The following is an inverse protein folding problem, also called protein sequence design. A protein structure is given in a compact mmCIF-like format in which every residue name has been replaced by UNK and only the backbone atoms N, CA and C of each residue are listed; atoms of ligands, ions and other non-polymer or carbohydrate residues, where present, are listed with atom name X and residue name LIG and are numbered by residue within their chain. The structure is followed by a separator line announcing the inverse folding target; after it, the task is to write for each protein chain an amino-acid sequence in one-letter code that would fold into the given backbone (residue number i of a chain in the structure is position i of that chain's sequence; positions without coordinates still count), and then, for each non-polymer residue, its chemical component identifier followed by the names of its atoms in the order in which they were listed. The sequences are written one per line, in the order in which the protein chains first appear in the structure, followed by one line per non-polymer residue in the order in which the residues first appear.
data_IF_101460915918
#
_entry.id   IF_101460915918
#
_cell.length_a   1.000
_cell.length_b   1.000
_cell.length_c   1.000
_cell.angle_alpha   90.00
_cell.angle_beta   90.00
_cell.angle_gamma   90.00
#
_symmetry.space_group_name_H-M   'P 1'
#
loop_
_entity.id
_entity.type
_entity.pdbx_description
1 polymer ?
#
# COMPACT_ATOMS: atom_id res chain seq x y z
N UNK A 1 -47.64 9.29 29.83
CA UNK A 1 -47.42 10.32 29.19
C UNK A 1 -47.27 11.98 29.13
N UNK A 2 -45.62 11.72 29.43
CA UNK A 2 -45.40 13.20 29.92
C UNK A 2 -45.64 13.99 28.51
N UNK A 3 -46.17 15.37 28.81
CA UNK A 3 -46.63 16.20 27.55
C UNK A 3 -45.30 16.95 26.93
N UNK A 4 -45.08 16.21 25.58
CA UNK A 4 -43.67 17.14 24.77
C UNK A 4 -44.56 18.76 24.42
N UNK A 5 -44.09 19.32 25.64
CA UNK A 5 -43.90 21.07 25.12
C UNK A 5 -43.85 21.42 23.82
N UNK A 6 -45.03 22.18 23.46
CA UNK A 6 -45.33 22.61 21.57
C UNK A 6 -43.63 23.42 21.53
N UNK A 7 -42.71 23.06 20.39
CA UNK A 7 -41.33 23.39 20.18
C UNK A 7 -41.86 25.18 19.42
N UNK A 8 -41.71 26.16 20.29
CA UNK A 8 -42.10 27.43 19.20
C UNK A 8 -41.56 27.75 18.52
N UNK A 9 -42.00 28.14 16.84
CA UNK A 9 -40.80 28.40 15.69
C UNK A 9 -39.86 29.38 15.89
N UNK A 10 -39.79 30.25 16.95
CA UNK A 10 -39.16 31.16 17.55
C UNK A 10 -37.31 30.58 18.07
N UNK A 11 -37.78 29.62 18.36
CA UNK A 11 -36.40 28.78 18.86
C UNK A 11 -35.73 28.07 17.50
N UNK A 12 -36.41 27.56 16.56
CA UNK A 12 -35.97 27.08 15.14
C UNK A 12 -34.97 27.93 14.87
N UNK A 13 -35.32 29.33 15.01
CA UNK A 13 -34.34 30.09 14.12
C UNK A 13 -33.07 30.19 14.94
N UNK A 14 -33.25 30.41 16.52
CA UNK A 14 -32.15 30.34 17.33
C UNK A 14 -30.74 29.85 17.56
N UNK A 15 -31.48 28.34 16.71
CA UNK A 15 -30.42 26.92 16.67
C UNK A 15 -30.40 26.82 18.25
N UNK A 16 -31.59 26.47 18.53
CA UNK A 16 -31.77 25.79 19.91
C UNK A 16 -31.79 23.95 20.12
N UNK A 17 -31.28 23.40 20.06
CA UNK A 17 -31.27 22.36 20.05
C UNK A 17 -31.94 21.20 21.64
N UNK A 18 -32.67 20.03 21.78
CA UNK A 18 -32.65 19.50 23.04
C UNK A 18 -31.54 19.16 23.00
N UNK A 19 -31.19 19.13 24.72
CA UNK A 19 -29.84 18.90 25.49
C UNK A 19 -29.89 17.75 25.67
N UNK A 20 -30.65 16.51 24.92
CA UNK A 20 -30.04 14.80 25.02
C UNK A 20 -29.78 14.49 23.84
N UNK A 21 -29.78 15.15 22.89
CA UNK A 21 -29.22 15.10 21.55
C UNK A 21 -27.67 14.36 21.55
N UNK A 22 -27.48 13.04 21.44
CA UNK A 22 -26.47 12.31 20.65
C UNK A 22 -25.90 12.29 19.67
N UNK A 23 -24.61 12.26 19.35
CA UNK A 23 -23.94 11.82 18.08
C UNK A 23 -23.82 10.32 18.05
N UNK A 24 -24.64 9.47 17.18
CA UNK A 24 -24.20 8.10 16.96
C UNK A 24 -23.28 7.90 15.86
N UNK A 25 -22.57 6.95 15.84
CA UNK A 25 -21.33 6.92 14.48
C UNK A 25 -20.72 5.25 14.50
N UNK A 26 -20.92 4.93 13.37
CA UNK A 26 -20.98 3.83 13.20
C UNK A 26 -20.05 3.22 12.02
N UNK A 27 -19.21 2.48 11.82
CA UNK A 27 -18.17 2.28 10.98
C UNK A 27 -18.66 0.79 10.35
N UNK A 28 -18.71 0.91 8.98
CA UNK A 28 -19.03 -0.42 8.05
C UNK A 28 -18.41 -0.41 6.81
N UNK A 29 -18.41 -1.40 6.30
CA UNK A 29 -17.66 -1.34 4.90
C UNK A 29 -19.00 -1.79 3.92
N UNK A 30 -18.82 -0.92 2.57
CA UNK A 30 -19.90 -1.45 1.53
C UNK A 30 -19.36 -1.56 0.58
N UNK A 31 -19.53 -2.61 -0.33
CA UNK A 31 -18.70 -2.92 -1.35
C UNK A 31 -19.09 -2.36 -2.24
N UNK A 32 -19.79 -1.23 -2.65
CA UNK A 32 -20.13 -0.10 -3.64
C UNK A 32 -21.54 -0.85 -4.19
N UNK A 33 -21.62 0.16 -5.23
CA UNK A 33 -22.80 0.09 -6.36
C UNK A 33 -22.39 0.42 -7.71
N UNK A 34 -23.24 0.42 -8.58
CA UNK A 34 -22.90 1.33 -10.26
C UNK A 34 -22.52 2.17 -10.00
N UNK A 35 -23.11 3.11 -9.09
CA UNK A 35 -21.84 4.51 -8.93
C UNK A 35 -21.16 4.50 -7.84
N UNK A 36 -20.88 4.27 -7.12
CA UNK A 36 -19.85 4.33 -6.11
C UNK A 36 -19.18 2.88 -5.83
N UNK A 37 -17.74 3.44 -6.08
CA UNK A 37 -16.70 2.26 -5.44
C UNK A 37 -16.76 1.85 -3.99
N UNK A 38 -15.87 0.58 -3.76
CA UNK A 38 -16.38 0.16 -2.58
C UNK A 38 -16.04 1.16 -1.68
N UNK A 39 -15.61 0.77 -0.58
CA UNK A 39 -15.73 1.85 0.45
C UNK A 39 -15.76 1.57 1.97
N UNK A 40 -15.52 2.21 2.63
CA UNK A 40 -15.35 2.24 4.53
C UNK A 40 -16.62 3.35 4.58
N UNK A 41 -17.76 2.40 5.16
CA UNK A 41 -18.93 3.85 5.22
C UNK A 41 -18.87 4.34 6.84
N UNK A 42 -18.22 5.70 6.65
CA UNK A 42 -18.73 6.04 8.58
C UNK A 42 -20.12 6.71 8.73
N UNK A 43 -21.44 6.20 9.25
CA UNK A 43 -22.24 6.74 9.67
C UNK A 43 -22.35 7.28 10.35
N UNK A 44 -22.85 8.68 10.50
CA UNK A 44 -22.96 9.34 11.32
C UNK A 44 -24.88 9.38 11.88
N UNK A 45 -25.26 10.19 13.35
CA UNK A 45 -26.92 10.19 12.64
C UNK A 45 -26.84 10.80 14.28
N UNK A 46 -28.09 11.35 14.29
CA UNK A 46 -28.45 11.97 15.53
C UNK A 46 -29.65 11.49 16.39
N UNK A 47 -29.63 11.21 17.66
CA UNK A 47 -30.22 10.74 18.25
C UNK A 47 -31.87 11.06 17.97
N UNK A 48 -32.02 12.27 17.57
CA UNK A 48 -33.31 13.09 17.61
C UNK A 48 -33.95 13.63 16.37
N UNK A 49 -35.04 14.36 16.21
CA UNK A 49 -35.26 14.74 15.13
C UNK A 49 -34.51 16.13 14.18
N UNK A 50 -33.48 16.29 14.85
CA UNK A 50 -32.44 17.65 14.73
C UNK A 50 -31.57 16.96 13.20
N UNK A 51 -31.22 17.81 12.55
CA UNK A 51 -30.40 17.90 11.26
C UNK A 51 -28.43 17.67 11.81
N UNK A 52 -28.24 16.80 10.78
CA UNK A 52 -27.00 17.21 10.58
C UNK A 52 -26.88 18.38 8.72
N UNK A 53 -26.02 19.75 9.50
CA UNK A 53 -26.03 20.48 8.48
C UNK A 53 -24.36 20.28 7.21
N UNK A 54 -23.60 20.02 8.40
CA UNK A 54 -21.87 19.58 7.54
C UNK A 54 -21.14 18.80 8.81
N UNK A 55 -20.25 17.54 8.38
CA UNK A 55 -19.50 17.08 8.56
C UNK A 55 -17.97 17.72 8.16
N UNK A 56 -17.22 18.25 9.32
CA UNK A 56 -15.71 17.82 8.66
C UNK A 56 -15.15 16.93 9.55
N UNK A 57 -13.65 15.91 8.49
CA UNK A 57 -13.52 14.94 9.49
C UNK A 57 -12.26 15.15 9.05
N UNK A 58 -11.22 15.43 10.37
CA UNK A 58 -9.37 15.56 10.44
C UNK A 58 -9.24 13.93 10.49
N UNK A 59 -8.32 13.71 9.29
CA UNK A 59 -7.08 12.74 9.39
C UNK A 59 -6.16 12.38 8.67
N UNK A 60 -4.77 11.92 9.38
CA UNK A 60 -3.52 12.30 8.88
C UNK A 60 -3.22 10.94 7.59
N UNK A 61 -3.44 11.34 6.31
CA UNK A 61 -2.99 10.40 5.19
C UNK A 61 -4.21 9.87 4.37
N UNK A 62 -5.42 10.20 4.95
CA UNK A 62 -6.16 9.90 4.26
C UNK A 62 -6.73 10.47 3.18
N UNK A 63 -6.77 11.62 3.30
CA UNK A 63 -7.82 12.61 2.54
C UNK A 63 -6.63 13.30 1.62
N UNK A 64 -6.90 13.90 0.50
CA UNK A 64 -5.82 15.06 0.17
C UNK A 64 -5.68 16.42 0.71
N UNK A 65 -5.12 16.46 2.10
CA UNK A 65 -5.00 17.78 2.47
C UNK A 65 -5.32 17.24 4.17
N UNK A 66 -5.74 18.31 5.34
CA UNK A 66 -5.83 17.38 6.60
C UNK A 66 -7.58 17.16 6.96
N UNK A 67 -8.07 17.55 6.09
CA UNK A 67 -9.36 17.18 6.41
C UNK A 67 -10.65 17.41 4.97
N UNK A 68 -11.13 16.45 5.74
CA UNK A 68 -12.52 16.27 4.46
C UNK A 68 -14.13 16.65 5.13
N UNK A 69 -14.52 17.99 4.02
CA UNK A 69 -15.81 18.34 4.68
C UNK A 69 -17.20 18.14 3.30
N UNK A 70 -17.75 17.04 4.57
CA UNK A 70 -18.92 16.80 3.58
C UNK A 70 -20.30 17.53 3.82
N UNK A 71 -20.67 18.46 2.82
CA UNK A 71 -21.72 19.72 2.82
C UNK A 71 -23.21 18.92 2.33
N UNK A 72 -23.97 18.54 2.56
CA UNK A 72 -25.40 18.08 1.99
C UNK A 72 -25.89 18.76 1.61
N UNK A 73 -26.61 19.49 0.20
CA UNK A 73 -27.75 20.13 -0.37
C UNK A 73 -28.66 20.37 0.47
N UNK A 74 -29.74 21.71 0.61
CA UNK A 74 -30.58 22.02 1.70
C UNK A 74 -31.42 20.85 1.68
N UNK A 75 -32.11 20.19 0.28
CA UNK A 75 -32.66 19.40 0.24
C UNK A 75 -32.49 17.65 0.52
N UNK A 76 -31.15 17.11 0.35
CA UNK A 76 -30.49 16.36 1.32
C UNK A 76 -30.24 15.82 2.71
N UNK A 77 -30.70 17.21 3.28
CA UNK A 77 -30.89 17.25 4.93
C UNK A 77 -31.16 15.87 5.33
N UNK A 78 -30.68 15.51 6.43
CA UNK A 78 -31.15 14.41 7.13
C UNK A 78 -30.44 14.44 8.66
N UNK A 79 -31.04 13.68 9.65
CA UNK A 79 -30.86 13.37 10.97
C UNK A 79 -29.47 12.01 10.57
N UNK A 80 -28.98 11.74 9.99
CA UNK A 80 -27.87 10.29 9.06
C UNK A 80 -27.67 10.88 8.22
N UNK A 81 -26.25 10.94 7.89
CA UNK A 81 -25.44 10.81 6.81
C UNK A 81 -23.85 10.18 6.41
N UNK A 82 -24.25 9.37 5.32
CA UNK A 82 -23.09 8.31 5.35
C UNK A 82 -22.20 8.96 4.16
N UNK A 83 -21.04 8.58 5.00
CA UNK A 83 -19.59 9.51 4.10
C UNK A 83 -18.61 8.26 4.01
N UNK A 84 -18.51 8.19 2.63
CA UNK A 84 -17.39 6.97 2.10
C UNK A 84 -15.68 7.83 2.49
N UNK A 85 -14.71 6.49 3.66
CA UNK A 85 -13.88 6.64 3.15
C UNK A 85 -13.40 5.73 2.56
N UNK A 86 -11.55 5.79 1.94
CA UNK A 86 -10.60 4.56 1.50
C UNK A 86 -9.10 5.26 1.71
N UNK A 87 -8.94 4.70 2.70
CA UNK A 87 -7.77 4.91 3.36
C UNK A 87 -6.78 4.26 2.41
N UNK A 88 -5.51 4.83 1.78
CA UNK A 88 -4.73 4.19 0.91
C UNK A 88 -4.02 3.49 0.68
N UNK A 89 -3.26 3.01 2.65
CA UNK A 89 -2.59 2.08 3.31
C UNK A 89 -3.23 1.35 4.14
N UNK A 90 -2.51 0.19 5.01
CA UNK A 90 -4.12 -0.62 5.81
C UNK A 90 -2.61 -0.30 7.36
N UNK A 91 -2.95 0.87 7.83
CA UNK A 91 -2.80 1.51 8.86
C UNK A 91 -3.87 1.87 10.17
N UNK A 92 -4.22 2.09 10.93
CA UNK A 92 -4.72 2.40 11.97
C UNK A 92 -4.44 4.22 12.27
N UNK A 93 -5.93 4.90 11.53
CA UNK A 93 -5.84 6.04 11.52
C UNK A 93 -7.11 6.76 12.65
N UNK A 94 -6.53 7.46 13.36
CA UNK A 94 -8.30 8.27 13.97
C UNK A 94 -8.46 9.56 13.32
N UNK A 95 -9.92 9.07 12.94
CA UNK A 95 -10.61 9.86 12.75
C UNK A 95 -11.38 11.29 13.76
N UNK A 96 -10.93 12.42 13.51
CA UNK A 96 -11.70 13.85 14.44
C UNK A 96 -12.87 14.34 14.13
N UNK A 97 -14.07 13.98 14.06
CA UNK A 97 -15.19 13.84 13.44
C UNK A 97 -15.60 15.88 14.36
N UNK A 98 -16.14 16.92 13.52
CA UNK A 98 -16.56 17.70 13.95
C UNK A 98 -18.00 17.88 13.02
N UNK A 99 -19.28 17.82 14.08
CA UNK A 99 -21.06 17.18 13.42
C UNK A 99 -21.08 18.66 13.55
N UNK A 100 -22.47 19.05 12.72
CA UNK A 100 -22.82 20.48 12.82
C UNK A 100 -24.17 20.04 13.05
N UNK A 101 -25.15 20.61 13.78
CA UNK A 101 -26.30 20.03 14.41
C UNK A 101 -27.15 20.77 14.52
N UNK A 102 -28.27 20.64 14.35
CA UNK A 102 -29.28 22.13 14.18
C UNK A 102 -30.74 22.00 13.79
N UNK A 103 -31.31 22.72 13.48
CA UNK A 103 -32.87 22.81 11.90
C UNK A 103 -32.48 22.84 11.11
N UNK A 104 -33.35 22.96 9.87
CA UNK A 104 -33.38 23.23 8.55
C UNK A 104 -33.35 24.77 8.26
N UNK A 105 -33.81 25.74 9.21
CA UNK A 105 -33.87 27.02 9.14
C UNK A 105 -32.86 27.60 9.79
N UNK A 106 -32.53 27.03 10.61
CA UNK A 106 -31.48 27.51 11.96
C UNK A 106 -30.09 28.35 10.97
N UNK A 107 -29.33 29.69 11.44
CA UNK A 107 -28.39 30.07 11.71
C UNK A 107 -27.56 29.57 12.43
N UNK A 108 -27.43 29.29 13.44
CA UNK A 108 -26.74 29.14 14.12
C UNK A 108 -27.09 27.24 14.59
N UNK A 109 -25.64 26.38 14.57
CA UNK A 109 -25.42 25.15 14.19
C UNK A 109 -24.40 25.14 15.68
N UNK A 110 -24.90 23.52 16.70
CA UNK A 110 -24.38 23.00 17.57
C UNK A 110 -22.89 22.24 16.79
N UNK A 111 -21.78 21.97 17.47
CA UNK A 111 -20.73 21.67 16.91
C UNK A 111 -20.22 20.27 18.06
N UNK A 112 -20.71 19.27 17.66
CA UNK A 112 -20.31 17.91 18.03
C UNK A 112 -18.89 17.38 17.55
N UNK A 113 -18.37 17.38 18.56
CA UNK A 113 -16.89 16.74 18.43
C UNK A 113 -16.89 15.15 18.96
N UNK A 114 -16.20 14.39 18.10
CA UNK A 114 -16.08 12.73 18.23
C UNK A 114 -14.81 12.55 17.61
N UNK A 115 -13.82 11.21 18.38
CA UNK A 115 -13.50 10.80 17.94
C UNK A 115 -13.39 8.92 17.68
N UNK A 116 -12.92 8.46 15.95
CA UNK A 116 -13.15 7.40 15.68
C UNK A 116 -12.00 6.67 15.33
N UNK A 117 -11.65 6.00 16.14
CA UNK A 117 -10.33 5.21 15.32
C UNK A 117 -10.98 3.99 14.29
N UNK A 118 -10.17 4.04 13.03
CA UNK A 118 -10.64 3.35 12.16
C UNK A 118 -9.04 2.24 12.02
N UNK A 119 -9.48 0.82 11.72
CA UNK A 119 -8.69 -0.41 12.44
C UNK A 119 -7.89 -0.09 11.27
N UNK A 120 -6.73 -0.92 10.83
CA UNK A 120 -5.81 -1.14 10.32
C UNK A 120 -6.10 -1.85 8.63
N UNK A 121 -6.67 -2.64 9.03
CA UNK A 121 -7.13 -3.79 7.95
C UNK A 121 -8.53 -3.30 7.61
N UNK A 122 -9.29 -2.02 7.73
CA UNK A 122 -10.67 -1.30 7.44
C UNK A 122 -11.04 -1.95 5.95
N UNK A 123 -10.18 -1.51 5.24
CA UNK A 123 -10.31 -2.19 3.50
C UNK A 123 -10.46 -3.26 2.68
N UNK A 124 -10.87 -4.20 3.70
CA UNK A 124 -11.33 -5.90 4.01
C UNK A 124 -12.52 -6.24 4.81
N UNK A 125 -13.03 -6.31 3.51
CA UNK A 125 -14.74 -6.91 3.62
C UNK A 125 -15.12 -8.08 3.87
N UNK A 126 -15.41 -8.64 5.08
CA UNK A 126 -15.94 -10.51 5.24
C UNK A 126 -16.91 -10.56 4.41
N UNK A 127 -16.59 -11.87 3.95
CA UNK A 127 -17.22 -12.33 2.77
C UNK A 127 -18.09 -13.78 2.84
N UNK A 128 -18.57 -14.12 2.42
CA UNK A 128 -19.05 -16.17 1.90
C UNK A 128 -17.41 -16.51 1.36
N UNK A 129 -17.00 -17.94 2.12
CA UNK A 129 -16.21 -18.58 1.82
C UNK A 129 -16.57 -19.05 0.06
N UNK A 130 -15.97 -19.05 -0.58
CA UNK A 130 -15.78 -19.48 -2.01
C UNK A 130 -14.43 -19.87 -2.46
N UNK A 131 -14.21 -21.67 -2.54
CA UNK A 131 -13.13 -22.12 -2.91
C UNK A 131 -12.13 -21.64 -4.17
N UNK A 132 -13.77 -21.60 -5.03
CA UNK A 132 -13.14 -20.99 -6.74
C UNK A 132 -12.38 -19.80 -6.80
N UNK A 133 -12.62 -18.95 -5.82
CA UNK A 133 -11.67 -17.31 -5.37
C UNK A 133 -10.32 -17.64 -4.42
N UNK A 134 -10.05 -18.77 -4.07
CA UNK A 134 -9.28 -18.97 -3.10
C UNK A 134 -7.66 -19.00 -3.78
N UNK A 135 -6.95 -17.74 -3.39
CA UNK A 135 -5.44 -17.13 -3.91
C UNK A 135 -4.44 -18.56 -3.91
N UNK A 136 -3.79 -19.10 -4.88
CA UNK A 136 -3.11 -19.97 -4.71
C UNK A 136 -1.64 -19.74 -4.16
N UNK A 137 -1.66 -18.38 -3.95
CA UNK A 137 0.07 -17.87 -3.04
C UNK A 137 -0.77 -17.90 -1.52
N UNK A 138 0.39 -18.59 -0.55
CA UNK A 138 -0.13 -18.71 0.77
C UNK A 138 1.68 -18.30 1.99
N UNK A 139 1.05 -18.32 2.80
CA UNK A 139 2.29 -18.06 3.65
C UNK A 139 1.87 -19.03 5.14
N UNK A 140 2.74 -20.21 5.86
CA UNK A 140 2.33 -21.27 6.74
C UNK A 140 3.60 -20.42 7.99
N UNK A 141 2.66 -20.60 9.43
CA UNK A 141 3.46 -20.39 10.22
C UNK A 141 2.85 -21.05 11.26
N UNK A 142 3.66 -21.23 12.61
CA UNK A 142 2.63 -21.64 13.71
C UNK A 142 2.96 -20.53 14.70
N UNK A 143 2.04 -20.66 15.73
CA UNK A 143 1.45 -19.65 16.80
C UNK A 143 1.39 -20.56 18.09
N UNK A 144 1.80 -20.38 18.92
CA UNK A 144 1.96 -21.08 20.78
C UNK A 144 0.86 -20.20 21.56
N UNK A 145 -0.61 -19.80 20.49
CA UNK A 145 -1.64 -18.50 21.07
C UNK A 145 -2.86 -19.68 21.18
N UNK A 146 -3.79 -18.86 21.93
CA UNK A 146 -4.97 -19.81 21.92
C UNK A 146 -6.07 -19.03 20.83
N UNK A 147 -6.87 -19.47 19.65
CA UNK A 147 -7.74 -19.31 18.66
C UNK A 147 -8.51 -17.76 19.24
N UNK A 148 -9.09 -18.16 20.83
CA UNK A 148 -9.65 -17.24 21.13
C UNK A 148 -8.75 -15.70 20.90
N UNK A 149 -7.89 -15.82 21.64
CA UNK A 149 -7.11 -14.08 20.64
C UNK A 149 -6.69 -14.21 19.62
N UNK A 150 -6.46 -15.16 18.33
CA UNK A 150 -6.85 -15.03 17.10
C UNK A 150 -7.97 -13.97 16.69
N UNK A 151 -9.33 -14.56 17.42
CA UNK A 151 -10.54 -14.11 17.23
C UNK A 151 -10.62 -12.42 17.39
N UNK A 152 -10.23 -12.38 18.52
CA UNK A 152 -9.49 -11.14 19.69
C UNK A 152 -8.82 -10.32 18.69
N UNK A 153 -8.23 -10.28 18.18
CA UNK A 153 -6.67 -10.07 17.18
C UNK A 153 -7.74 -9.41 15.89
N UNK A 154 -8.84 -10.61 15.23
CA UNK A 154 -9.73 -10.25 13.83
C UNK A 154 -10.42 -8.73 14.53
N UNK A 155 -11.08 -9.13 15.37
CA UNK A 155 -12.13 -8.08 15.96
C UNK A 155 -11.25 -6.49 16.42
N UNK A 156 -9.86 -6.43 16.50
CA UNK A 156 -9.41 -5.15 16.69
C UNK A 156 -9.05 -4.38 15.90
N UNK A 157 -8.58 -5.13 14.51
CA UNK A 157 -7.76 -4.98 13.13
C UNK A 157 -8.84 -5.05 11.86
N UNK A 158 -9.57 -5.91 11.98
CA UNK A 158 -10.89 -5.36 11.17
C UNK A 158 -12.22 -4.83 11.20
N UNK A 159 -13.04 -4.33 10.08
CA UNK A 159 -14.33 -4.49 10.70
C UNK A 159 -15.06 -5.44 10.54
N UNK A 160 -15.69 -6.32 11.12
CA UNK A 160 -16.25 -7.27 11.56
C UNK A 160 -17.63 -6.80 11.45
N UNK A 161 -18.28 -7.55 11.15
CA UNK A 161 -20.43 -7.28 11.45
C UNK A 161 -20.87 -7.59 12.49
N UNK A 162 -21.64 -7.34 13.18
CA UNK A 162 -22.24 -7.37 14.52
C UNK A 162 -22.04 -8.81 14.75
N UNK A 163 -22.57 -9.94 13.93
CA UNK A 163 -23.45 -11.15 13.54
C UNK A 163 -21.98 -12.16 13.14
N UNK A 164 -20.89 -11.73 13.72
CA UNK A 164 -20.03 -12.54 13.06
C UNK A 164 -19.48 -13.10 14.63
N UNK A 165 -20.19 -15.00 14.57
CA UNK A 165 -19.56 -15.86 15.54
C UNK A 165 -18.67 -16.54 14.79
N UNK A 166 -17.17 -16.40 15.25
CA UNK A 166 -16.17 -16.67 15.09
C UNK A 166 -16.20 -18.67 16.34
N UNK A 167 -16.58 -19.34 15.55
CA UNK A 167 -15.58 -20.48 16.54
C UNK A 167 -14.70 -20.62 17.47
N UNK A 168 -14.22 -21.77 18.19
CA UNK A 168 -12.98 -21.96 18.48
C UNK A 168 -12.40 -22.91 17.34
N UNK A 169 -11.17 -23.11 17.16
CA UNK A 169 -10.67 -23.65 16.14
C UNK A 169 -10.99 -25.16 15.67
N UNK A 170 -10.72 -25.88 15.21
CA UNK A 170 -10.56 -24.97 13.91
C UNK A 170 -11.44 -23.78 12.67
N UNK A 171 -10.96 -23.14 12.23
CA UNK A 171 -11.72 -21.78 11.49
C UNK A 171 -11.42 -20.80 10.77
N UNK A 172 -11.91 -20.79 9.51
CA UNK A 172 -11.66 -19.82 8.11
C UNK A 172 -11.70 -18.66 8.02
N UNK A 173 -11.57 -17.37 8.03
CA UNK A 173 -12.04 -16.15 7.33
C UNK A 173 -11.99 -15.99 6.38
N UNK A 174 -13.01 -15.28 5.35
CA UNK A 174 -12.24 -14.85 3.82
C UNK A 174 -12.85 -13.39 3.91
N UNK A 175 -11.19 -12.49 3.46
CA UNK A 175 -11.69 -10.96 2.90
C UNK A 175 -12.00 -10.71 1.61
N UNK A 176 -12.46 -10.03 0.86
CA UNK A 176 -12.66 -9.17 -0.26
C UNK A 176 -11.48 -7.73 0.10
N UNK A 177 -10.27 -7.37 -0.70
CA UNK A 177 -10.06 -6.36 -0.67
C UNK A 177 -11.14 -4.92 -1.03
N UNK A 178 -11.60 -3.99 -0.44
CA UNK A 178 -12.25 -2.98 -1.55
C UNK A 178 -11.02 -2.15 -2.24
N UNK A 179 -9.97 -2.58 -2.33
CA UNK A 179 -9.20 -1.97 -3.39
C UNK A 179 -8.69 -2.35 -4.67
N UNK A 180 -8.99 -3.48 -5.05
CA UNK A 180 -8.38 -4.25 -5.91
C UNK A 180 -9.30 -5.28 -5.97
N UNK A 181 -9.85 -5.93 -5.42
CA UNK A 181 -10.90 -7.16 -5.47
C UNK A 181 -9.93 -8.43 -5.23
N UNK A 182 -9.32 -8.06 -4.64
CA UNK A 182 -8.18 -9.31 -4.33
C UNK A 182 -8.79 -9.88 -2.69
N UNK A 183 -8.55 -11.37 -3.05
CA UNK A 183 -8.97 -12.12 -1.88
C UNK A 183 -7.87 -12.38 -0.89
N UNK A 184 -8.29 -12.77 0.44
CA UNK A 184 -7.39 -12.99 1.68
C UNK A 184 -8.37 -13.62 2.24
N UNK A 185 -7.97 -14.91 2.49
CA UNK A 185 -8.22 -16.22 3.53
C UNK A 185 -7.25 -16.23 4.70
N UNK A 186 -7.90 -16.55 6.05
CA UNK A 186 -6.77 -16.74 7.36
C UNK A 186 -7.66 -17.60 7.33
N UNK A 187 -6.94 -18.90 7.69
CA UNK A 187 -7.38 -20.59 8.62
C UNK A 187 -6.25 -20.87 9.49
N UNK A 188 -6.65 -21.11 10.71
CA UNK A 188 -6.28 -21.54 11.79
C UNK A 188 -7.16 -22.87 11.74
N UNK A 189 -5.64 -24.05 12.30
CA UNK A 189 -5.71 -25.24 12.40
C UNK A 189 -5.55 -25.65 13.61
N UNK A 190 -6.49 -26.54 14.15
CA UNK A 190 -6.47 -27.11 16.01
C UNK A 190 -4.52 -27.26 16.61
N UNK A 191 -3.90 -27.56 15.83
CA UNK A 191 -2.37 -27.22 15.73
C UNK A 191 -1.66 -25.86 16.32
N UNK A 192 -2.58 -24.94 15.90
CA UNK A 192 -2.06 -24.04 16.25
C UNK A 192 -1.85 -23.28 14.72
N UNK A 193 -1.27 -23.93 13.95
CA UNK A 193 -0.96 -23.64 12.38
C UNK A 193 -1.62 -22.48 11.79
N UNK A 194 -1.56 -21.49 11.23
CA UNK A 194 -2.21 -20.23 10.80
C UNK A 194 -1.72 -20.59 9.35
N UNK A 195 -2.72 -20.41 8.23
CA UNK A 195 -2.42 -19.95 7.16
C UNK A 195 -2.73 -18.71 5.97
N UNK A 196 -1.93 -17.58 6.00
CA UNK A 196 -2.31 -16.85 5.17
C UNK A 196 -2.87 -17.32 3.51
N UNK A 197 -3.49 -16.76 3.02
CA UNK A 197 -3.91 -17.36 1.57
C UNK A 197 -4.26 -15.71 1.10
N UNK A 198 -3.03 -15.45 0.30
CA UNK A 198 -3.23 -13.92 -0.36
C UNK A 198 -1.88 -13.84 -1.56
N UNK A 199 -2.61 -13.68 -2.84
CA UNK A 199 -1.23 -13.05 -3.26
C UNK A 199 -0.52 -11.50 -3.51
N UNK A 200 -1.08 -10.72 -2.53
CA UNK A 200 -0.62 -9.75 -2.26
C UNK A 200 0.56 -10.21 -0.76
N UNK A 201 2.09 -10.24 -1.20
CA UNK A 201 3.28 -10.31 -0.24
C UNK A 201 3.02 -9.16 0.51
N UNK A 202 2.87 -7.97 0.12
CA UNK A 202 3.09 -6.80 1.38
C UNK A 202 1.93 -6.74 2.33
N UNK A 203 0.18 -7.18 2.15
CA UNK A 203 -0.96 -7.61 2.63
C UNK A 203 0.30 -8.79 3.81
N UNK A 204 0.37 -9.94 3.28
CA UNK A 204 0.94 -11.23 4.44
C UNK A 204 1.69 -10.57 4.87
N UNK A 205 2.61 -9.92 4.65
CA UNK A 205 3.51 -9.12 5.48
C UNK A 205 2.93 -8.30 6.40
N UNK A 206 2.53 -7.52 6.41
CA UNK A 206 1.13 -6.77 7.26
C UNK A 206 0.56 -7.69 8.18
N UNK A 207 -0.03 -8.41 8.16
CA UNK A 207 -1.14 -9.35 8.65
C UNK A 207 -0.09 -10.04 10.02
N UNK A 208 1.49 -10.17 9.27
CA UNK A 208 2.23 -10.89 10.10
C UNK A 208 3.20 -10.44 11.29
N UNK A 209 3.36 -9.13 10.45
CA UNK A 209 3.91 -8.45 11.46
C UNK A 209 2.54 -7.78 12.46
N UNK A 210 1.41 -7.73 12.66
CA UNK A 210 0.59 -7.04 13.18
C UNK A 210 0.14 -7.80 14.44
N UNK A 211 0.35 -9.63 13.68
CA UNK A 211 -0.05 -10.26 14.46
C UNK A 211 0.98 -10.74 15.86
N UNK A 212 2.33 -10.46 15.03
CA UNK A 212 3.54 -11.16 15.85
C UNK A 212 3.52 -10.02 17.09
N UNK A 213 3.31 -8.54 17.04
CA UNK A 213 3.22 -7.40 17.67
C UNK A 213 2.02 -7.25 18.15
N UNK A 214 0.93 -7.66 18.26
CA UNK A 214 0.28 -8.29 19.41
C UNK A 214 -0.35 -9.63 20.03
N UNK A 215 0.96 -11.03 19.79
CA UNK A 215 0.97 -11.44 20.41
C UNK A 215 2.39 -11.35 21.73
N UNK A 216 3.26 -9.83 21.25
CA UNK A 216 4.15 -9.97 21.61
C UNK A 216 5.52 -11.33 21.33
N UNK A 217 5.52 -11.71 19.55
CA UNK A 217 6.13 -12.68 19.47
C UNK A 217 7.60 -11.97 19.01
N UNK A 218 8.95 -12.33 19.60
CA UNK A 218 9.95 -11.74 19.28
C UNK A 218 10.50 -12.39 17.99
N UNK A 219 10.65 -14.23 17.48
CA UNK A 219 10.89 -14.64 16.98
C UNK A 219 10.39 -15.31 16.02
N UNK A 220 10.12 -14.96 14.77
CA UNK A 220 9.02 -16.18 13.73
C UNK A 220 8.94 -16.22 12.38
N UNK A 221 9.65 -17.64 12.15
CA UNK A 221 10.22 -17.94 11.09
C UNK A 221 8.42 -18.37 10.30
N UNK A 222 8.41 -18.39 8.66
CA UNK A 222 7.35 -18.24 8.02
C UNK A 222 7.87 -19.61 6.73
N UNK A 223 6.99 -20.04 6.49
CA UNK A 223 6.92 -20.71 4.70
C UNK A 223 6.24 -20.01 4.40
N UNK A 224 6.46 -19.32 2.85
CA UNK A 224 5.80 -18.67 1.79
C UNK A 224 5.87 -19.11 0.68
N UNK A 225 4.93 -19.31 -0.16
CA UNK A 225 5.36 -19.44 -1.60
C UNK A 225 4.31 -18.39 -2.24
N UNK A 226 4.39 -17.65 -3.06
CA UNK A 226 4.40 -16.62 -4.12
C UNK A 226 4.55 -16.62 -5.69
N UNK A 227 3.91 -17.68 -6.52
CA UNK A 227 4.14 -18.07 -7.73
C UNK A 227 4.44 -17.13 -8.57
N UNK A 228 3.39 -16.56 -8.72
CA UNK A 228 3.11 -14.83 -9.63
C UNK A 228 4.56 -13.93 -9.68
N UNK A 229 4.62 -14.04 -8.08
CA UNK A 229 5.49 -12.87 -8.09
C UNK A 229 6.56 -12.77 -7.93
N UNK A 230 7.27 -14.53 -8.01
CA UNK A 230 8.39 -15.08 -7.60
C UNK A 230 8.92 -15.01 -9.58
N UNK A 231 8.03 -15.19 -10.32
CA UNK A 231 8.17 -15.50 -12.22
C UNK A 231 8.23 -13.67 -12.15
N UNK A 232 7.82 -13.28 -11.70
CA UNK A 232 7.93 -11.75 -12.30
C UNK A 232 9.63 -11.31 -11.41
N UNK A 233 9.61 -11.46 -10.16
CA UNK A 233 11.07 -11.13 -9.62
C UNK A 233 11.95 -11.85 -10.69
N UNK A 234 12.40 -13.43 -10.84
CA UNK A 234 12.58 -13.75 -12.00
C UNK A 234 12.87 -12.87 -13.16
N UNK A 235 12.16 -12.48 -14.03
CA UNK A 235 12.13 -11.68 -14.65
C UNK A 235 13.13 -10.48 -14.78
N UNK A 236 13.02 -10.02 -14.05
CA UNK A 236 13.68 -8.85 -13.32
C UNK A 236 14.86 -8.89 -13.07
N UNK A 237 14.84 -9.98 -12.69
CA UNK A 237 16.43 -10.33 -12.72
C UNK A 237 17.35 -10.70 -13.81
N UNK A 238 16.96 -11.66 -14.60
CA UNK A 238 17.41 -11.69 -16.17
C UNK A 238 17.86 -10.67 -16.76
N UNK A 239 16.84 -9.64 -16.81
CA UNK A 239 16.36 -8.22 -17.39
C UNK A 239 18.17 -7.34 -16.91
N UNK A 240 17.96 -7.19 -15.61
CA UNK A 240 19.44 -6.77 -14.71
C UNK A 240 20.64 -6.87 -15.20
N UNK A 241 20.82 -8.45 -15.35
CA UNK A 241 21.93 -9.03 -16.12
C UNK A 241 22.50 -8.35 -17.58
N UNK A 242 21.19 -8.83 -18.29
CA UNK A 242 21.34 -7.89 -20.02
C UNK A 242 21.72 -6.57 -19.64
N UNK A 243 20.72 -5.65 -18.91
CA UNK A 243 21.42 -3.86 -18.41
C UNK A 243 23.23 -3.96 -18.24
N UNK A 244 23.22 -4.77 -17.31
CA UNK A 244 24.61 -4.64 -17.10
C UNK A 244 25.67 -5.06 -18.52
N UNK A 245 25.63 -5.84 -18.51
CA UNK A 245 26.52 -5.96 -20.08
C UNK A 245 25.92 -4.80 -21.21
N UNK A 246 24.95 -4.51 -21.60
CA UNK A 246 24.34 -3.15 -22.43
C UNK A 246 25.54 -2.34 -21.78
N UNK A 247 25.42 -2.07 -20.46
CA UNK A 247 25.70 -0.65 -20.21
C UNK A 247 27.21 -0.70 -19.76
N UNK A 248 27.81 -2.02 -19.82
CA UNK A 248 29.45 -2.27 -19.67
C UNK A 248 29.98 -1.88 -20.86
N UNK A 249 29.41 -2.23 -22.31
CA UNK A 249 29.73 -2.20 -23.66
C UNK A 249 29.47 -0.67 -23.89
N UNK A 250 28.66 -0.22 -23.78
CA UNK A 250 28.42 1.54 -24.21
C UNK A 250 29.31 2.18 -23.12
N UNK A 251 29.64 1.78 -22.11
CA UNK A 251 30.54 2.69 -21.49
C UNK A 251 32.11 2.18 -22.24
N UNK A 252 32.03 1.60 -22.73
CA UNK A 252 34.01 1.13 -23.35
C UNK A 252 33.61 2.31 -24.94
N UNK A 253 32.14 1.74 -25.56
CA UNK A 253 32.46 2.82 -26.64
C UNK A 253 32.26 3.79 -26.35
N UNK A 254 31.93 4.38 -25.45
CA UNK A 254 32.20 6.38 -24.98
C UNK A 254 33.36 6.76 -24.65
N UNK A 255 33.92 5.39 -24.21
CA UNK A 255 35.43 5.72 -23.48
C UNK A 255 36.24 5.79 -25.10
N UNK A 256 36.18 5.49 -25.51
CA UNK A 256 36.74 4.86 -27.13
C UNK A 256 36.67 6.11 -27.83
N UNK A 257 35.28 6.33 -28.10
CA UNK A 257 35.15 8.02 -28.60
C UNK A 257 35.51 8.85 -28.27
N UNK A 258 36.06 9.15 -26.68
CA UNK A 258 36.39 10.22 -26.40
C UNK A 258 37.66 10.29 -26.31
N UNK A 259 38.59 9.10 -26.19
CA UNK A 259 39.80 8.89 -26.86
C UNK A 259 40.06 9.61 -28.27
N UNK A 260 39.26 9.08 -28.94
CA UNK A 260 39.76 9.37 -30.34
C UNK A 260 39.11 10.98 -30.34
N UNK A 261 38.26 11.78 -29.97
CA UNK A 261 37.90 13.28 -29.90
C UNK A 261 39.15 13.79 -29.88
N UNK A 262 40.16 13.17 -28.52
CA UNK A 262 41.00 13.87 -27.96
C UNK A 262 42.34 14.16 -28.93
N UNK A 263 42.38 12.59 -29.36
CA UNK A 263 43.25 12.80 -30.14
C UNK A 263 43.08 13.63 -32.26
N UNK A 264 41.90 13.65 -32.61
CA UNK A 264 41.34 14.75 -33.25
C UNK A 264 41.30 15.74 -32.91
N UNK A 265 41.53 16.44 -31.77
CA UNK A 265 41.67 17.57 -31.48
C UNK A 265 43.17 17.99 -31.37
N UNK A 266 43.87 17.08 -30.79
CA UNK A 266 45.11 17.63 -30.75
C UNK A 266 45.49 17.56 -32.18
N UNK A 267 45.22 16.63 -33.57
CA UNK A 267 45.44 16.73 -34.64
C UNK A 267 44.98 18.08 -35.67
N UNK A 268 43.79 18.78 -35.26
CA UNK A 268 42.89 19.97 -35.52
C UNK A 268 43.74 20.80 -34.94
N UNK A 269 44.54 20.98 -33.83
CA UNK A 269 44.95 22.19 -33.34
C UNK A 269 46.58 21.81 -33.95
N UNK A 270 47.01 21.06 -34.32
CA UNK A 270 48.42 20.86 -35.30
C UNK A 270 48.20 21.58 -36.52
N UNK A 271 47.35 21.07 -37.34
CA UNK A 271 46.55 21.59 -38.80
C UNK A 271 46.10 23.60 -38.52
N UNK A 272 45.79 23.82 -37.94
CA UNK A 272 45.54 24.85 -37.67
C UNK A 272 46.86 25.93 -36.84
N UNK A 273 47.78 25.16 -36.62
CA UNK A 273 49.22 26.03 -36.25
C UNK A 273 49.99 25.98 -37.44
N UNK A 274 49.76 24.87 -38.44
CA UNK A 274 50.71 24.83 -39.79
C UNK A 274 49.86 25.34 -41.31
N UNK A 275 48.82 26.17 -40.54
CA UNK A 275 48.18 26.80 -41.67
C UNK A 275 46.99 26.00 -42.59
N UNK A 276 47.15 24.48 -42.27
CA UNK A 276 46.83 23.86 -43.22
C UNK A 276 45.03 23.54 -43.26
N UNK A 277 44.20 24.38 -43.80
CA UNK A 277 42.74 24.72 -43.55
C UNK A 277 41.97 23.75 -44.06
N UNK A 278 42.57 22.59 -45.24
CA UNK A 278 41.79 21.70 -45.57
C UNK A 278 41.78 20.79 -44.70
N UNK A 279 43.35 19.99 -44.29
CA UNK A 279 42.86 18.80 -42.99
C UNK A 279 41.95 19.18 -42.13
N UNK A 280 42.48 20.84 -41.34
CA UNK A 280 41.87 21.15 -40.09
C UNK A 280 40.10 20.94 -40.28
N UNK A 281 39.50 21.39 -41.70
CA UNK A 281 37.90 21.57 -41.41
C UNK A 281 37.52 19.92 -41.85
N UNK A 282 38.76 18.96 -42.48
CA UNK A 282 38.46 17.37 -42.37
C UNK A 282 38.11 17.01 -40.78
N UNK A 283 39.26 17.07 -40.08
CA UNK A 283 38.98 16.79 -38.78
C UNK A 283 37.83 17.25 -37.80
N UNK A 284 37.35 18.47 -38.01
CA UNK A 284 36.33 19.15 -37.29
C UNK A 284 34.70 18.53 -38.04
N UNK A 285 34.76 18.00 -39.30
CA UNK A 285 33.66 17.03 -39.90
C UNK A 285 34.03 15.98 -39.03
N UNK A 286 34.90 15.12 -38.74
CA UNK A 286 35.38 14.33 -37.94
C UNK A 286 34.89 14.86 -36.70
N UNK A 287 35.29 15.26 -35.96
CA UNK A 287 34.43 15.83 -34.53
C UNK A 287 33.40 15.68 -34.86
N UNK A 288 32.72 16.64 -35.71
CA UNK A 288 30.93 16.61 -35.39
C UNK A 288 30.44 15.31 -35.84
N UNK A 289 30.83 14.25 -36.54
CA UNK A 289 30.02 13.45 -36.76
C UNK A 289 29.84 12.45 -34.93
N UNK A 290 31.50 12.43 -34.61
CA UNK A 290 31.67 11.48 -33.38
C UNK A 290 30.77 12.42 -32.50
N UNK A 291 31.02 13.34 -32.44
CA UNK A 291 29.99 14.01 -30.94
C UNK A 291 28.31 14.20 -31.27
N UNK A 292 28.05 13.85 -32.06
CA UNK A 292 26.49 13.42 -33.03
C UNK A 292 26.41 12.16 -32.06
N UNK A 293 27.41 11.20 -32.52
CA UNK A 293 26.97 9.59 -32.08
C UNK A 293 27.36 9.38 -30.84
N UNK A 294 28.50 10.17 -30.10
CA UNK A 294 28.51 10.24 -28.22
C UNK A 294 27.12 10.64 -27.55
N UNK A 295 26.53 11.48 -28.25
CA UNK A 295 25.15 12.19 -27.35
C UNK A 295 24.02 11.71 -28.18
N UNK A 296 24.25 10.44 -29.07
CA UNK A 296 23.24 8.98 -29.26
C UNK A 296 23.53 8.18 -28.17
N UNK A 297 24.46 7.86 -28.37
CA UNK A 297 25.04 6.64 -27.37
C UNK A 297 24.98 7.09 -25.97
N UNK A 298 25.17 8.57 -25.46
CA UNK A 298 24.40 8.41 -24.16
C UNK A 298 23.34 8.56 -23.96
N UNK A 299 22.62 9.32 -24.88
CA UNK A 299 20.97 8.96 -24.29
C UNK A 299 20.38 7.37 -24.10
N UNK A 300 21.44 6.32 -25.35
CA UNK A 300 20.75 5.49 -24.68
C UNK A 300 21.54 4.03 -23.31
N UNK A 301 22.70 5.00 -23.23
CA UNK A 301 23.23 4.45 -21.71
C UNK A 301 22.29 5.10 -20.74
N UNK A 302 21.83 5.83 -20.88
CA UNK A 302 20.96 7.05 -19.45
C UNK A 302 19.58 6.37 -19.58
N UNK A 303 18.64 5.68 -20.26
CA UNK A 303 17.87 5.55 -20.57
C UNK A 303 18.07 3.65 -20.08
N UNK A 304 19.11 2.95 -20.54
CA UNK A 304 19.39 1.92 -19.96
C UNK A 304 19.69 2.04 -18.37
N UNK A 305 20.44 3.01 -18.29
CA UNK A 305 20.66 3.29 -16.59
C UNK A 305 19.69 3.53 -15.68
N UNK A 306 18.40 4.15 -16.39
CA UNK A 306 17.23 4.42 -15.59
C UNK A 306 16.16 3.31 -15.16
N UNK A 307 16.24 2.63 -16.07
CA UNK A 307 15.71 1.19 -15.97
C UNK A 307 16.27 0.12 -15.45
N UNK A 308 17.43 0.46 -15.30
CA UNK A 308 18.54 -0.74 -14.46
C UNK A 308 18.22 -0.30 -13.08
N UNK A 309 18.47 0.72 -12.91
CA UNK A 309 17.75 1.31 -11.35
C UNK A 309 16.50 1.20 -10.56
N UNK A 310 15.46 1.10 -11.51
CA UNK A 310 13.85 0.24 -11.45
C UNK A 310 13.89 -1.04 -11.14
N UNK A 311 15.03 -1.27 -12.12
CA UNK A 311 14.91 -3.04 -11.91
C UNK A 311 15.51 -3.49 -10.62
N UNK A 312 16.45 -2.44 -10.28
CA UNK A 312 17.41 -2.60 -8.76
C UNK A 312 16.65 -2.56 -7.46
N UNK A 313 15.79 -1.62 -7.94
CA UNK A 313 14.89 -1.14 -6.58
C UNK A 313 13.52 -2.10 -6.50
N UNK A 314 13.03 -2.95 -7.96
CA UNK A 314 12.45 -3.89 -7.56
C UNK A 314 12.62 -4.84 -6.99
N UNK A 315 14.00 -5.71 -7.55
CA UNK A 315 14.84 -6.35 -7.07
C UNK A 315 15.40 -6.04 -4.39
N UNK A 316 15.47 -4.90 -4.82
CA UNK A 316 15.96 -4.76 -3.09
C UNK A 316 13.79 -4.93 -2.53
N UNK A 317 13.24 -4.64 -2.98
CA UNK A 317 12.00 -4.27 -2.29
C UNK A 317 11.40 -6.26 -2.50
N UNK A 318 11.94 -6.87 -2.85
CA UNK A 318 11.58 -7.69 -2.86
C UNK A 318 12.26 -8.71 -1.97
N UNK A 319 13.20 -8.15 -1.43
CA UNK A 319 14.50 -8.56 -0.37
C UNK A 319 13.36 -8.12 0.93
N UNK A 320 13.49 -7.02 0.82
CA UNK A 320 12.92 -6.36 1.98
C UNK A 320 11.04 -7.00 2.74
N UNK A 321 10.66 -7.50 0.96
CA UNK A 321 8.85 -8.00 1.50
C UNK A 321 9.50 -9.21 1.81
N UNK A 322 9.67 -10.32 1.66
CA UNK A 322 10.69 -11.57 1.99
C UNK A 322 11.25 -11.42 3.34
N UNK A 323 11.73 -10.34 3.50
CA UNK A 323 12.23 -10.18 5.54
C UNK A 323 11.25 -10.10 6.00
N UNK A 324 10.28 -9.01 5.47
CA UNK A 324 9.02 -8.45 6.20
C UNK A 324 8.09 -9.65 6.41
N UNK A 325 7.89 -10.62 5.93
CA UNK A 325 7.30 -11.89 5.92
C UNK A 325 7.58 -12.69 7.65
N UNK A 326 8.72 -12.61 7.74
CA UNK A 326 9.22 -12.91 9.48
C UNK A 326 9.70 -12.05 10.18
N UNK A 327 9.88 -12.31 11.49
CA UNK A 327 9.58 -11.45 12.72
C UNK A 327 10.94 -11.82 13.20
N UNK A 328 12.18 -10.72 14.06
CA UNK A 328 12.88 -10.89 14.72
C UNK A 328 14.27 -11.23 14.20
N UNK A 329 15.15 -12.46 14.50
CA UNK A 329 16.30 -12.62 13.78
C UNK A 329 16.11 -13.43 12.51
N UNK A 330 15.29 -14.14 12.07
CA UNK A 330 14.74 -14.89 11.10
C UNK A 330 14.73 -13.63 9.64
N UNK A 331 14.17 -12.68 10.14
CA UNK A 331 13.82 -11.92 8.57
C UNK A 331 15.18 -10.85 8.60
N UNK A 332 16.35 -10.88 9.30
CA UNK A 332 18.01 -10.24 9.61
C UNK A 332 18.50 -11.47 8.34
N UNK A 333 18.54 -12.86 9.18
CA UNK A 333 19.13 -13.86 8.20
C UNK A 333 18.92 -13.97 6.88
N UNK A 334 17.50 -13.94 6.55
CA UNK A 334 17.00 -13.94 4.98
C UNK A 334 17.38 -12.64 4.25
N UNK A 335 17.37 -11.65 4.65
CA UNK A 335 18.09 -10.40 4.03
C UNK A 335 18.94 -10.88 3.84
N UNK A 336 20.24 -10.97 4.73
CA UNK A 336 21.62 -11.43 4.30
C UNK A 336 22.06 -12.78 3.45
N UNK A 337 21.31 -13.65 3.84
CA UNK A 337 21.53 -14.72 2.59
C UNK A 337 20.94 -14.54 1.01
N UNK A 338 19.61 -13.93 1.31
CA UNK A 338 19.14 -13.11 -0.11
C UNK A 338 20.20 -12.01 -0.85
N UNK A 339 20.86 -11.15 0.02
CA UNK A 339 22.17 -10.51 -0.44
C UNK A 339 23.49 -11.32 -1.17
N UNK A 340 23.76 -12.19 -0.19
CA UNK A 340 24.59 -13.55 -1.01
C UNK A 340 24.44 -14.34 -1.92
N UNK A 341 23.42 -14.86 -2.13
CA UNK A 341 22.71 -15.11 -3.27
C UNK A 341 22.31 -14.63 -4.36
N UNK A 342 22.23 -13.39 -4.50
CA UNK A 342 22.36 -12.02 -5.67
C UNK A 342 24.03 -12.17 -5.97
N UNK A 343 24.68 -11.70 -4.92
CA UNK A 343 26.06 -11.56 -5.41
C UNK A 343 26.75 -12.81 -5.99
N UNK A 344 26.07 -14.38 -5.58
CA UNK A 344 26.72 -15.36 -6.43
C UNK A 344 26.03 -15.84 -7.70
N UNK A 345 25.25 -14.95 -8.12
CA UNK A 345 24.48 -14.92 -9.29
C UNK A 345 23.51 -16.82 -8.95
N UNK A 346 23.28 -16.72 -8.17
CA UNK A 346 22.68 -18.00 -7.63
C UNK A 346 20.84 -18.12 -7.31
N UNK A 347 19.84 -17.70 -8.60
CA UNK A 347 18.24 -17.65 -8.46
C UNK A 347 17.87 -18.49 -7.91
N UNK A 348 18.14 -19.75 -7.42
CA UNK A 348 17.55 -20.81 -7.77
C UNK A 348 17.57 -20.96 -5.61
N UNK A 349 18.76 -20.67 -5.36
CA UNK A 349 18.90 -20.49 -3.85
C UNK A 349 18.24 -18.89 -3.45
N UNK A 350 18.27 -18.09 -3.81
CA UNK A 350 17.33 -16.81 -3.50
C UNK A 350 16.17 -17.36 -3.54
N UNK A 351 15.59 -18.17 -4.40
CA UNK A 351 14.10 -18.27 -4.31
C UNK A 351 13.68 -19.12 -3.23
N UNK A 352 14.35 -20.38 -2.85
CA UNK A 352 14.38 -21.48 -1.75
C UNK A 352 14.55 -20.78 -0.45
N UNK A 353 15.65 -19.58 -0.22
CA UNK A 353 15.63 -18.95 0.89
C UNK A 353 14.40 -17.99 1.08
N UNK A 354 13.83 -17.40 0.26
CA UNK A 354 12.41 -16.03 0.02
C UNK A 354 11.66 -17.02 0.90
N UNK A 355 11.66 -18.55 0.01
CA UNK A 355 9.98 -19.82 0.05
C UNK A 355 10.13 -19.76 2.16
N UNK A 356 11.26 -20.61 2.33
CA UNK A 356 11.62 -21.49 3.59
C UNK A 356 12.56 -20.80 4.59
N UNK A 357 13.36 -19.75 4.09
CA UNK A 357 14.12 -19.21 4.80
C UNK A 357 15.61 -19.85 5.49
N UNK A 358 15.87 -20.66 4.40
CA UNK A 358 17.24 -21.73 4.72
C UNK A 358 17.64 -21.56 3.82
N UNK A 359 18.67 -21.85 3.27
CA UNK A 359 19.57 -22.43 1.81
C UNK A 359 19.87 -23.82 2.26
N UNK A 360 20.25 -24.35 3.34
CA UNK A 360 20.62 -25.19 3.47
C UNK A 360 19.32 -26.20 3.71
N UNK A 361 18.83 -27.39 3.29
CA UNK A 361 18.03 -28.55 3.14
C UNK A 361 18.28 -29.17 4.81
#
# INVERSE_FOLDING_TARGET
AELASPLNEADGHRGIIPANTRLHTTLSVSLGNETQTAHTELRISTSNDTIIRAVLIFAEGIFTGESHVVHPSIHNLSSSICIPIVPPKDVPVDLHLKAFVGYRSSTQFHVFESTRQLPRFSMYALTSLDPASEPISYVNFTIAERAQRVVVWLGQNFLLPEDTHIQNAPFQVCFTSLRNGGHLHIKIKLSGEITINTDDIDLAGDIIQSMASFFAIEDLQVEADFPVYFEELRKVLVKVDEYHSVHQKLSADMADHSNLIRSLLVGAEDARLMRDMKTMKSRYMELYDLNRDLLNGYKIRCNNHTELLGNLKAVNQAIQRAGRLRVGKPKNQVITACRDAIRSNNINTLFKIMRVGTASS
#
